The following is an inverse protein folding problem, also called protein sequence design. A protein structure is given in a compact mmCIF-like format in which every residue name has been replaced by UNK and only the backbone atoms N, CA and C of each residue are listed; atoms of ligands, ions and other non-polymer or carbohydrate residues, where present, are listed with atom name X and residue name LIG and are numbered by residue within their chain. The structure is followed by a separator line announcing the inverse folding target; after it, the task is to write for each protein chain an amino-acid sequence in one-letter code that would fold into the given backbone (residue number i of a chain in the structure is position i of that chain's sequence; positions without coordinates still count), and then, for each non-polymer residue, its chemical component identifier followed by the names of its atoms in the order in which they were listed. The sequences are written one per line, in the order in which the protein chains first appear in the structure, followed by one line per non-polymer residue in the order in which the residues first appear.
data_IF_853689673021
#
_entry.id   IF_853689673021
#
_cell.length_a   1.000
_cell.length_b   1.000
_cell.length_c   1.000
_cell.angle_alpha   90.00
_cell.angle_beta   90.00
_cell.angle_gamma   90.00
#
_symmetry.space_group_name_H-M   'P 1'
#
loop_
_entity.id
_entity.type
_entity.pdbx_description
1 polymer ?
#
# COMPACT_ATOMS: atom_id res chain seq x y z
N UNK A 1 3.37 11.67 -9.78
CA UNK A 1 4.69 12.16 -8.65
C UNK A 1 3.61 11.75 -7.27
N UNK A 2 4.26 10.74 -6.64
CA UNK A 2 3.29 10.58 -5.28
C UNK A 2 4.60 10.96 -3.87
N UNK A 3 3.39 10.70 -2.62
CA UNK A 3 3.92 11.01 -2.07
C UNK A 3 3.16 10.70 -0.39
N UNK A 4 3.66 9.59 0.41
CA UNK A 4 3.32 9.96 1.54
C UNK A 4 3.84 10.49 2.72
N UNK A 5 2.93 10.49 3.93
CA UNK A 5 3.00 11.65 5.10
C UNK A 5 2.67 10.95 6.14
N UNK A 6 3.21 10.84 7.15
CA UNK A 6 2.63 10.46 8.73
C UNK A 6 2.89 11.22 9.79
N UNK A 7 2.01 11.78 10.39
CA UNK A 7 2.00 12.48 11.58
C UNK A 7 2.70 11.94 13.00
N UNK A 8 2.40 12.32 14.07
CA UNK A 8 3.26 11.20 15.35
C UNK A 8 2.01 10.70 16.41
N UNK A 9 1.05 11.34 15.35
CA UNK A 9 -0.48 10.85 16.19
C UNK A 9 -1.14 9.90 15.01
N UNK A 10 -0.29 8.81 14.17
CA UNK A 10 -1.05 8.30 13.10
C UNK A 10 -1.71 8.80 12.13
N UNK A 11 -2.07 10.02 11.87
CA UNK A 11 -2.40 10.52 10.96
C UNK A 11 -2.20 10.87 9.36
N UNK A 12 -2.28 10.02 8.75
CA UNK A 12 -1.73 10.10 7.13
C UNK A 12 -1.88 10.57 6.20
N UNK A 13 -1.48 10.89 5.03
CA UNK A 13 -2.04 11.21 3.73
C UNK A 13 -1.47 10.83 2.72
N UNK A 14 -1.85 10.04 1.07
CA UNK A 14 -1.08 9.70 -0.04
C UNK A 14 -1.56 10.64 -0.78
N UNK A 15 -0.82 11.44 -1.92
CA UNK A 15 -0.78 12.54 -2.74
C UNK A 15 -0.97 11.65 -3.54
N UNK A 16 -1.36 11.75 -4.94
CA UNK A 16 -1.12 10.98 -6.26
C UNK A 16 -1.09 12.47 -7.34
N UNK A 17 -0.31 12.91 -8.09
CA UNK A 17 -0.74 14.36 -8.46
C UNK A 17 -1.48 15.56 -7.64
N UNK A 18 -2.44 15.61 -8.18
CA UNK A 18 -3.56 16.14 -8.01
C UNK A 18 -4.22 15.88 -6.75
N UNK A 19 -4.48 14.77 -6.77
CA UNK A 19 -5.53 13.84 -5.74
C UNK A 19 -5.00 13.87 -4.91
N UNK A 20 -5.66 13.77 -3.37
CA UNK A 20 -5.09 13.40 -1.95
C UNK A 20 -5.83 12.37 -1.03
N UNK A 21 -5.62 11.78 -0.45
CA UNK A 21 -6.84 11.27 0.55
C UNK A 21 -6.11 10.75 1.92
N UNK A 22 -6.97 11.06 2.75
CA UNK A 22 -6.15 11.21 4.51
C UNK A 22 -6.28 9.57 4.58
N UNK A 23 -5.66 8.88 5.32
CA UNK A 23 -5.77 7.69 6.26
C UNK A 23 -5.35 7.46 8.21
N UNK A 24 -5.86 6.82 8.40
CA UNK A 24 -5.36 6.80 10.08
C UNK A 24 -4.73 5.18 10.18
N UNK A 25 -3.35 5.70 10.56
CA UNK A 25 -1.98 4.18 10.86
C UNK A 25 -2.29 3.69 12.10
N UNK A 26 -2.66 2.58 12.33
CA UNK A 26 -2.56 1.62 13.69
C UNK A 26 -0.64 1.66 14.28
N UNK A 27 -0.66 2.41 15.12
CA UNK A 27 0.76 2.41 15.92
C UNK A 27 1.01 2.17 16.92
N UNK A 28 0.18 0.54 16.97
CA UNK A 28 0.45 -0.20 18.41
C UNK A 28 1.42 -1.24 18.14
N UNK A 29 1.88 -1.53 16.67
CA UNK A 29 2.51 -2.84 16.22
C UNK A 29 3.77 -2.23 15.79
N UNK A 30 3.79 -1.00 14.23
CA UNK A 30 4.61 -0.19 14.10
C UNK A 30 4.65 0.76 14.37
N UNK A 31 6.03 1.65 14.29
CA UNK A 31 6.00 2.71 14.90
C UNK A 31 6.06 4.20 13.64
N UNK A 32 6.00 5.26 13.26
CA UNK A 32 6.01 6.27 12.34
C UNK A 32 7.22 5.87 11.32
N UNK A 33 8.20 6.12 12.50
CA UNK A 33 9.93 5.17 11.85
C UNK A 33 9.74 4.00 10.41
N UNK A 34 8.91 2.96 11.27
CA UNK A 34 8.68 1.68 10.55
C UNK A 34 7.44 1.77 9.15
N UNK A 35 6.64 3.08 9.38
CA UNK A 35 5.85 2.94 8.37
C UNK A 35 6.57 3.25 7.05
N UNK A 36 7.61 5.12 7.23
CA UNK A 36 8.51 5.84 6.54
C UNK A 36 9.93 4.78 6.34
N UNK A 37 10.59 3.86 6.77
CA UNK A 37 11.25 3.12 6.10
C UNK A 37 10.90 2.38 5.30
N UNK A 38 9.46 1.38 5.96
CA UNK A 38 8.78 1.07 4.26
C UNK A 38 8.67 1.63 3.23
N UNK A 39 7.94 2.98 3.23
CA UNK A 39 6.80 3.14 2.05
C UNK A 39 8.45 3.80 1.58
N UNK A 40 9.69 4.19 1.76
CA UNK A 40 11.03 4.56 1.20
C UNK A 40 11.09 3.46 0.30
N UNK A 41 11.74 2.06 1.23
CA UNK A 41 12.16 0.85 0.78
C UNK A 41 11.05 0.57 -0.66
N UNK A 42 10.00 0.72 -0.20
CA UNK A 42 8.97 0.29 -1.82
C UNK A 42 9.08 1.62 -2.49
N UNK A 43 9.26 2.42 -2.18
CA UNK A 43 9.66 3.94 -3.56
C UNK A 43 11.01 3.43 -4.46
N UNK A 44 11.90 2.97 -3.45
CA UNK A 44 12.91 2.72 -4.63
C UNK A 44 12.70 0.97 -5.11
N UNK A 45 12.31 0.03 -5.13
CA UNK A 45 11.44 -0.68 -5.72
C UNK A 45 10.30 0.00 -7.20
N UNK A 46 9.58 0.85 -6.70
CA UNK A 46 8.77 1.33 -7.99
C UNK A 46 10.33 2.04 -9.03
N UNK A 47 10.82 2.81 -8.44
CA UNK A 47 12.29 3.21 -9.43
C UNK A 47 12.87 2.49 -10.02
N UNK A 48 13.06 1.07 -9.75
CA UNK A 48 13.41 -0.46 -9.89
C UNK A 48 12.48 -1.16 -11.16
N UNK A 49 11.51 -0.75 -11.42
CA UNK A 49 10.42 -1.29 -12.18
C UNK A 49 9.27 -2.10 -11.47
N UNK A 50 9.29 -2.51 -10.33
CA UNK A 50 8.36 -3.52 -9.74
C UNK A 50 6.83 -3.12 -9.04
N UNK A 51 6.28 -4.05 -9.18
CA UNK A 51 4.79 -3.35 -8.67
C UNK A 51 5.25 -3.42 -7.06
N UNK A 52 4.71 -2.59 -6.14
CA UNK A 52 4.66 -2.23 -4.76
C UNK A 52 3.65 -2.49 -3.69
N UNK A 53 3.65 -2.70 -2.65
CA UNK A 53 2.40 -2.62 -1.65
C UNK A 53 2.95 -1.62 -0.38
N UNK A 54 2.41 -0.54 -0.65
CA UNK A 54 2.46 0.73 0.31
C UNK A 54 1.80 0.42 1.70
N UNK A 55 2.01 -0.33 2.61
CA UNK A 55 1.25 -0.74 4.13
C UNK A 55 0.96 0.65 4.95
N UNK A 56 -0.27 0.81 5.00
CA UNK A 56 -0.34 2.13 5.77
C UNK A 56 -1.44 2.38 7.00
N UNK A 57 -1.87 0.89 7.44
CA UNK A 57 -2.21 0.90 8.35
C UNK A 57 -1.80 -1.13 8.71
N UNK A 58 -1.26 -1.48 9.55
CA UNK A 58 -0.94 -2.59 10.51
C UNK A 58 -0.62 -2.93 11.66
N UNK A 59 -1.80 -3.97 12.59
CA UNK A 59 -1.35 -4.15 13.82
C UNK A 59 -0.28 -5.86 13.73
N UNK A 60 -0.33 -6.26 14.68
CA UNK A 60 -0.09 -7.64 15.22
C UNK A 60 -0.62 -8.53 14.01
N UNK A 61 0.17 -9.14 13.18
CA UNK A 61 -0.36 -10.48 12.21
C UNK A 61 -0.92 -10.93 12.47
N UNK A 62 -0.45 -12.06 13.74
CA UNK A 62 -0.68 -12.99 13.99
C UNK A 62 -2.16 -13.04 14.49
N UNK A 63 -2.99 -11.62 14.91
CA UNK A 63 -3.83 -11.47 15.51
C UNK A 63 -4.97 -10.28 14.78
N UNK A 64 -4.45 -9.65 13.91
CA UNK A 64 -5.17 -8.92 12.67
C UNK A 64 -6.01 -9.77 11.68
N UNK A 65 -7.07 -9.30 11.26
CA UNK A 65 -8.03 -9.98 10.20
C UNK A 65 -7.63 -9.26 8.67
N UNK A 66 -6.51 -8.03 8.84
CA UNK A 66 -6.57 -7.31 7.64
C UNK A 66 -5.76 -6.24 8.00
N UNK A 67 -4.99 -6.02 6.94
CA UNK A 67 -4.15 -4.86 6.79
C UNK A 67 -4.61 -4.04 5.88
N UNK A 68 -4.61 -2.30 6.18
CA UNK A 68 -4.89 -1.57 4.69
C UNK A 68 -3.57 -0.86 3.91
N UNK A 69 -3.51 -0.96 2.96
CA UNK A 69 -2.24 -0.63 1.64
C UNK A 69 -2.28 0.30 0.82
N UNK A 70 -2.03 0.63 -0.02
CA UNK A 70 -1.88 1.14 -1.47
C UNK A 70 -0.74 0.56 -2.46
N UNK A 71 -1.24 -0.44 -3.21
CA UNK A 71 -0.40 -1.27 -4.34
C UNK A 71 -1.10 -0.04 -5.25
N UNK A 72 0.50 -0.12 -5.42
CA UNK A 72 1.43 0.19 -7.28
C UNK A 72 1.63 -0.29 -7.82
N UNK A 73 1.16 -0.62 -9.23
CA UNK A 73 1.39 -1.37 -10.46
C UNK A 73 2.45 -0.70 -11.31
N UNK A 74 3.49 -0.98 -11.83
CA UNK A 74 4.54 -0.26 -12.66
C UNK A 74 4.34 -1.35 -13.77
N UNK A 75 3.32 -0.57 -14.94
CA UNK A 75 3.11 -1.24 -15.85
C UNK A 75 3.60 -0.31 -16.98
N UNK A 76 4.50 -0.51 -18.14
CA UNK A 76 4.54 -0.25 -19.31
C UNK A 76 4.97 1.02 -19.30
N UNK A 77 5.65 1.74 -18.08
CA UNK A 77 5.73 2.83 -17.44
C UNK A 77 5.16 4.01 -16.83
N UNK A 78 4.14 3.64 -16.37
CA UNK A 78 2.93 3.99 -15.89
C UNK A 78 2.79 3.51 -14.59
N UNK A 79 2.75 4.11 -13.31
CA UNK A 79 1.95 3.71 -12.38
C UNK A 79 0.93 3.83 -12.03
N UNK A 80 0.10 2.60 -11.37
CA UNK A 80 -1.30 2.91 -11.11
C UNK A 80 -1.60 2.20 -9.99
N UNK A 81 -1.85 3.16 -9.28
CA UNK A 81 -2.22 3.24 -7.51
C UNK A 81 -3.68 2.69 -7.27
N UNK A 82 -3.61 1.85 -6.74
CA UNK A 82 -5.56 1.20 -5.50
C UNK A 82 -5.05 1.18 -4.20
N UNK A 83 -6.05 1.49 -3.68
CA UNK A 83 -6.27 1.20 -2.31
C UNK A 83 -7.06 0.04 -1.92
N UNK A 84 -6.20 -0.87 -1.06
CA UNK A 84 -6.17 -2.14 -0.84
C UNK A 84 -6.98 -2.66 0.43
N UNK A 85 -7.69 -3.59 0.94
CA UNK A 85 -7.90 -3.91 1.84
C UNK A 85 -7.13 -5.55 2.03
N UNK A 86 -5.78 -5.73 2.64
CA UNK A 86 -5.48 -7.34 2.52
C UNK A 86 -6.24 -8.59 3.75
N UNK A 87 -6.61 -8.84 3.24
CA UNK A 87 -7.77 -10.23 4.02
C UNK A 87 -6.58 -10.91 4.61
N UNK A 88 -6.02 -11.03 5.90
CA UNK A 88 -5.15 -12.37 6.23
C UNK A 88 -5.23 -13.41 6.08
N UNK A 89 -6.35 -14.10 6.20
CA UNK A 89 -7.04 -15.21 5.88
C UNK A 89 -7.12 -15.52 4.66
N UNK A 90 -7.21 -14.58 3.53
CA UNK A 90 -7.52 -14.90 1.89
C UNK A 90 -6.34 -14.77 1.29
N UNK A 91 -4.72 -14.24 1.79
CA UNK A 91 -3.92 -14.41 1.12
C UNK A 91 -3.19 -15.78 0.68
N UNK A 92 -3.38 -16.47 -0.55
CA UNK A 92 -2.85 -17.35 -1.01
C UNK A 92 -1.29 -17.74 0.06
N UNK A 93 -0.60 -16.89 0.87
CA UNK A 93 0.58 -17.63 1.22
C UNK A 93 0.70 -16.27 2.53
N UNK A 94 1.38 -16.84 3.87
CA UNK A 94 1.37 -15.85 4.72
C UNK A 94 2.01 -14.54 4.86
N UNK A 95 1.39 -13.30 5.43
CA UNK A 95 2.38 -12.36 5.25
C UNK A 95 3.62 -11.93 5.73
N UNK A 96 4.27 -11.45 4.54
CA UNK A 96 5.62 -11.38 4.29
C UNK A 96 5.81 -10.30 5.42
N UNK A 97 6.17 -10.35 6.61
CA UNK A 97 6.59 -9.21 7.33
C UNK A 97 7.95 -8.62 7.28
N UNK A 98 9.22 -9.43 6.53
CA UNK A 98 10.12 -9.14 6.20
C UNK A 98 10.69 -8.61 5.21
N UNK A 99 9.85 -8.07 3.86
CA UNK A 99 9.94 -7.87 2.51
C UNK A 99 8.04 -7.38 2.51
N UNK A 100 7.76 -6.06 3.01
CA UNK A 100 6.08 -6.14 3.62
C UNK A 100 5.47 -5.30 2.28
N UNK A 101 7.10 -4.53 1.16
CA UNK A 101 6.63 -4.29 0.03
C UNK A 101 6.06 -5.19 -1.09
N UNK A 102 6.28 -6.61 -0.75
CA UNK A 102 6.11 -7.91 -1.59
C UNK A 102 4.60 -7.86 -1.18
N UNK A 103 3.61 -7.91 -0.35
CA UNK A 103 2.58 -8.31 -0.16
C UNK A 103 1.35 -7.61 -1.16
N UNK A 104 1.68 -7.59 -2.00
CA UNK A 104 0.72 -7.16 -3.59
C UNK A 104 0.29 -8.08 -4.10
N UNK A 105 -1.34 -7.98 -4.26
CA UNK A 105 -2.06 -9.33 -5.39
C UNK A 105 -1.70 -9.11 -6.64
N UNK A 106 -2.35 -9.69 -7.54
CA UNK A 106 -2.29 -9.14 -9.10
C UNK A 106 -2.83 -8.16 -9.29
N UNK A 107 -2.96 -7.47 -10.09
CA UNK A 107 -3.39 -6.14 -10.86
C UNK A 107 -5.00 -6.68 -11.70
N UNK A 108 -6.04 -6.01 -11.11
CA UNK A 108 -7.51 -6.58 -11.16
C UNK A 108 -7.91 -4.71 -11.29
N UNK A 109 -8.12 -3.99 -12.71
CA UNK A 109 -9.05 -2.97 -12.52
C UNK A 109 -10.82 -3.34 -12.55
N UNK A 110 -11.24 -4.67 -12.28
CA UNK A 110 -12.83 -4.12 -12.06
C UNK A 110 -12.82 -5.83 -10.79
N UNK A 111 -13.74 -5.81 -9.80
CA UNK A 111 -13.98 -6.95 -8.83
C UNK A 111 -14.46 -8.07 -9.02
N UNK A 112 -14.27 -8.85 -8.29
CA UNK A 112 -15.23 -9.90 -8.49
C UNK A 112 -16.97 -9.49 -8.67
N UNK A 113 -17.63 -9.04 -8.58
CA UNK A 113 -18.67 -8.17 -8.60
C UNK A 113 -19.16 -7.62 -9.59
N UNK A 114 -17.88 -7.69 -10.29
CA UNK A 114 -17.95 -6.66 -12.10
C UNK A 114 -18.20 -5.31 -11.64
N UNK A 115 -17.52 -4.70 -10.70
CA UNK A 115 -17.89 -3.53 -10.27
C UNK A 115 -16.20 -2.54 -10.69
N UNK A 116 -16.23 -1.63 -11.12
CA UNK A 116 -14.78 -1.38 -11.56
C UNK A 116 -14.05 -0.77 -9.89
N UNK A 117 -12.89 -1.22 -10.01
CA UNK A 117 -11.68 -0.55 -9.12
C UNK A 117 -11.48 0.88 -9.13
N UNK A 118 -11.43 1.29 -8.28
CA UNK A 118 -11.21 3.03 -7.85
C UNK A 118 -9.34 2.92 -8.28
N UNK A 119 -8.80 3.58 -9.30
CA UNK A 119 -7.59 3.41 -9.44
C UNK A 119 -6.77 5.43 -9.79
N UNK A 120 -5.90 5.24 -9.68
CA UNK A 120 -5.35 6.71 -10.13
C UNK A 120 -3.75 6.32 -10.70
N UNK A 121 -3.87 6.94 -11.37
CA UNK A 121 -2.80 6.55 -12.93
C UNK A 121 -1.53 8.07 -12.39
N UNK A 122 -0.12 7.81 -12.26
CA UNK A 122 0.63 8.50 -12.36
C UNK A 122 1.46 8.22 -13.25
N UNK A 123 2.64 9.30 -13.90
CA UNK A 123 4.03 8.93 -14.59
C UNK A 123 4.81 8.35 -13.24
N UNK A 124 5.54 7.49 -13.57
CA UNK A 124 6.58 6.89 -12.84
C UNK A 124 7.98 7.97 -13.39
#
# INVERSE_FOLDING_TARGET
MYKFNLTENGMGSIQIDDFKEFFESDLSYWSKEMYEAHWLKASEEVEAGNSVSFITSITEPDSSNFIRSWSCYSINGELIFQERILFLDDLESSFNLKEPHKNIESYESVSEDGDKISEWLTRA
#
